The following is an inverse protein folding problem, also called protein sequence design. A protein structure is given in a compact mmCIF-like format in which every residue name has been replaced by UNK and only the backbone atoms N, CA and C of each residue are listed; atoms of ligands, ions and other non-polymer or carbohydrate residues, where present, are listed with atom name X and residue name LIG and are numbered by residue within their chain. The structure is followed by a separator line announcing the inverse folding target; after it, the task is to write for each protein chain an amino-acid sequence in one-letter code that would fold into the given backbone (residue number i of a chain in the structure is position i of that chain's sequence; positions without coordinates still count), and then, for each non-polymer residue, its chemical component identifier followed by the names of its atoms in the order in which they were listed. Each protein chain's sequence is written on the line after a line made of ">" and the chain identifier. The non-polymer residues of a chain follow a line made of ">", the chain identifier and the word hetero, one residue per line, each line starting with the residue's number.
data_IF_486583451269
#
_entry.id   IF_486583451269
#
_cell.length_a   1.000
_cell.length_b   1.000
_cell.length_c   1.000
_cell.angle_alpha   90.00
_cell.angle_beta   90.00
_cell.angle_gamma   90.00
#
_symmetry.space_group_name_H-M   'P 1'
#
loop_
_entity.id
_entity.type
_entity.pdbx_description
1 polymer ?
#
# COMPACT_ATOMS: atom_id res chain seq x y z
N UNK A 1 -20.16 12.84 -26.46
CA UNK A 1 -19.18 11.73 -26.13
C UNK A 1 -19.71 10.94 -24.70
N UNK A 2 -19.75 9.71 -24.93
CA UNK A 2 -19.98 9.13 -23.38
C UNK A 2 -18.48 8.77 -22.65
N UNK A 3 -18.38 8.73 -21.63
CA UNK A 3 -17.35 8.67 -20.82
C UNK A 3 -17.66 7.20 -20.66
N UNK A 4 -16.52 6.02 -20.53
CA UNK A 4 -17.01 4.73 -19.89
C UNK A 4 -15.88 4.38 -19.35
N UNK A 5 -15.60 3.41 -17.66
CA UNK A 5 -14.81 3.55 -17.13
C UNK A 5 -14.76 1.99 -16.68
N UNK A 6 -13.90 1.20 -17.10
CA UNK A 6 -13.61 -0.02 -16.94
C UNK A 6 -12.45 -0.54 -15.53
N UNK A 7 -13.00 -1.49 -14.80
CA UNK A 7 -12.22 -2.16 -13.27
C UNK A 7 -11.20 -3.14 -13.75
N UNK A 8 -10.76 -3.26 -14.04
CA UNK A 8 -9.40 -4.65 -14.69
C UNK A 8 -8.55 -4.91 -13.12
N UNK A 9 -8.47 -6.67 -13.15
CA UNK A 9 -7.54 -6.57 -11.79
C UNK A 9 -6.00 -7.11 -12.59
N UNK A 10 -5.26 -6.20 -11.70
CA UNK A 10 -4.05 -6.81 -11.97
C UNK A 10 -2.79 -5.73 -12.65
N UNK A 11 -1.58 -5.55 -12.91
CA UNK A 11 -1.03 -4.96 -13.76
C UNK A 11 -1.07 -5.00 -15.54
N UNK A 12 -0.85 -6.62 -15.34
CA UNK A 12 -1.09 -7.24 -16.93
C UNK A 12 -2.54 -6.95 -17.57
N UNK A 13 -3.34 -7.03 -16.59
CA UNK A 13 -4.82 -7.01 -17.55
C UNK A 13 -4.76 -5.54 -17.65
N UNK A 14 -4.29 -4.56 -16.67
CA UNK A 14 -4.50 -3.22 -17.05
C UNK A 14 -3.37 -2.40 -18.10
N UNK A 15 -2.23 -3.03 -18.31
CA UNK A 15 -1.55 -2.91 -19.09
C UNK A 15 -2.49 -3.36 -20.60
N UNK A 16 -2.75 -4.66 -21.12
CA UNK A 16 -3.26 -5.11 -21.61
C UNK A 16 -4.82 -4.35 -22.52
N UNK A 17 -5.18 -3.61 -20.93
CA UNK A 17 -6.48 -3.22 -21.69
C UNK A 17 -6.43 -1.72 -22.01
N UNK A 18 -5.47 -1.32 -21.72
CA UNK A 18 -4.54 0.22 -22.65
C UNK A 18 -4.04 0.15 -23.48
N UNK A 19 -3.47 -1.11 -23.88
CA UNK A 19 -2.97 -1.29 -25.44
C UNK A 19 -3.89 -1.29 -26.13
N UNK A 20 -5.32 -2.20 -26.27
CA UNK A 20 -6.42 -2.71 -26.97
C UNK A 20 -7.12 -1.37 -26.87
N UNK A 21 -7.22 -0.26 -26.06
CA UNK A 21 -8.38 0.77 -26.06
C UNK A 21 -7.18 1.85 -27.17
N UNK A 22 -5.85 2.15 -27.13
CA UNK A 22 -5.26 2.74 -27.86
C UNK A 22 -5.15 1.76 -29.45
N UNK A 23 -5.01 0.67 -29.68
CA UNK A 23 -5.19 0.14 -30.62
C UNK A 23 -6.53 0.23 -31.76
N UNK A 24 -8.00 0.23 -30.57
CA UNK A 24 -9.32 0.81 -31.13
C UNK A 24 -9.42 2.11 -31.37
N UNK A 25 -8.35 3.04 -30.79
CA UNK A 25 -8.49 4.80 -30.84
C UNK A 25 -9.80 5.11 -30.04
N UNK A 26 -10.17 4.42 -28.82
CA UNK A 26 -11.27 4.94 -27.92
C UNK A 26 -10.73 6.12 -27.20
N UNK A 27 -11.64 6.85 -27.37
CA UNK A 27 -12.10 8.03 -26.77
C UNK A 27 -12.82 8.07 -25.46
N UNK A 28 -12.71 9.05 -24.52
CA UNK A 28 -13.43 8.93 -23.04
C UNK A 28 -13.59 7.53 -22.40
N UNK A 29 -12.21 6.46 -22.77
CA UNK A 29 -12.66 5.64 -21.81
C UNK A 29 -11.52 5.24 -20.34
N UNK A 30 -11.63 5.43 -19.24
CA UNK A 30 -10.89 5.40 -18.10
C UNK A 30 -10.95 3.73 -18.00
N UNK A 31 -9.48 3.65 -17.45
CA UNK A 31 -9.05 1.95 -17.07
C UNK A 31 -8.57 2.22 -15.86
N UNK A 32 -9.18 1.29 -15.22
CA UNK A 32 -8.80 1.42 -13.51
C UNK A 32 -8.22 -0.30 -13.29
N UNK A 33 -7.38 -0.01 -11.93
CA UNK A 33 -6.88 -1.26 -11.01
C UNK A 33 -8.01 -0.83 -9.99
N UNK A 34 -8.82 -2.05 -9.04
CA UNK A 34 -9.64 -1.22 -8.03
C UNK A 34 -8.79 -0.58 -6.83
N UNK A 35 -7.73 -0.79 -6.86
CA UNK A 35 -6.73 0.63 -5.87
C UNK A 35 -6.89 1.66 -6.59
N UNK A 36 -6.86 2.04 -7.73
CA UNK A 36 -6.74 2.92 -8.59
C UNK A 36 -8.73 3.40 -8.26
N UNK A 37 -9.34 2.78 -8.58
CA UNK A 37 -10.75 3.71 -8.43
C UNK A 37 -11.14 3.93 -6.91
N UNK A 38 -10.32 3.11 -6.32
CA UNK A 38 -10.54 3.37 -4.72
C UNK A 38 -10.34 4.74 -4.58
N UNK A 39 -9.03 4.79 -5.42
CA UNK A 39 -8.04 6.14 -4.41
C UNK A 39 -8.30 7.77 -5.25
N UNK A 40 -9.58 6.96 -6.24
CA UNK A 40 -10.65 8.14 -7.30
C UNK A 40 -11.35 8.76 -6.29
N UNK A 41 -12.21 7.72 -5.78
CA UNK A 41 -13.47 7.72 -4.96
C UNK A 41 -13.23 8.66 -3.51
N UNK A 42 -12.10 8.15 -3.01
CA UNK A 42 -11.80 9.30 -2.15
C UNK A 42 -11.45 10.10 -2.04
N UNK A 43 -11.15 10.73 -2.94
CA UNK A 43 -10.89 13.00 -3.26
C UNK A 43 -10.06 12.91 -4.52
N UNK A 44 -9.71 11.79 -4.90
CA UNK A 44 -9.15 12.22 -6.28
C UNK A 44 -7.51 12.23 -6.45
N UNK A 45 -7.48 13.11 -5.48
CA UNK A 45 -5.86 13.82 -5.47
C UNK A 45 -4.69 12.94 -4.53
N UNK A 46 -5.06 11.63 -3.95
CA UNK A 46 -4.17 10.68 -2.85
C UNK A 46 -4.16 9.98 -3.86
N UNK A 47 -2.27 9.36 -4.25
CA UNK A 47 -2.04 8.59 -4.61
C UNK A 47 -1.64 7.18 -4.14
N UNK A 48 -1.93 6.15 -4.56
CA UNK A 48 -1.78 4.55 -3.26
C UNK A 48 -0.43 4.54 -2.94
N UNK A 49 0.29 4.38 -1.92
CA UNK A 49 1.09 4.08 -1.52
C UNK A 49 1.79 3.32 -2.65
N UNK A 50 3.14 3.02 -2.99
CA UNK A 50 4.03 1.83 -3.74
C UNK A 50 4.49 1.35 -2.97
N UNK A 51 5.39 0.14 -3.36
CA UNK A 51 6.16 -1.02 -2.27
C UNK A 51 7.60 0.23 -2.29
N UNK A 52 7.32 1.01 -3.58
CA UNK A 52 9.11 1.62 -3.83
C UNK A 52 9.24 3.04 -2.96
N UNK A 53 7.82 3.47 -2.37
CA UNK A 53 7.63 4.26 -1.29
C UNK A 53 7.47 3.64 0.24
N UNK A 54 7.02 2.64 0.37
CA UNK A 54 7.14 1.83 1.45
C UNK A 54 8.14 1.28 2.00
N UNK A 55 8.92 0.74 1.11
CA UNK A 55 10.56 -0.13 1.51
C UNK A 55 10.79 1.05 2.06
N UNK A 56 11.55 2.31 1.74
CA UNK A 56 12.52 3.13 2.06
C UNK A 56 11.91 3.61 3.69
N UNK A 57 10.47 3.73 3.65
CA UNK A 57 10.18 4.32 5.23
C UNK A 57 9.88 2.82 6.21
N UNK A 58 9.61 1.90 5.71
CA UNK A 58 10.06 1.20 6.58
C UNK A 58 11.02 0.73 7.01
N UNK A 59 12.06 0.53 5.89
CA UNK A 59 14.01 0.79 6.59
C UNK A 59 14.23 1.97 7.74
N UNK A 60 13.46 3.08 7.17
CA UNK A 60 13.49 4.26 8.45
C UNK A 60 12.83 3.63 9.67
N UNK A 61 12.59 3.35 9.74
CA UNK A 61 10.97 2.79 10.59
C UNK A 61 11.85 1.74 11.82
N UNK A 62 12.65 0.40 11.35
CA UNK A 62 13.17 0.11 11.86
C UNK A 62 14.55 0.26 12.11
N UNK A 63 15.19 0.64 11.30
CA UNK A 63 16.30 1.56 11.61
C UNK A 63 16.62 2.25 12.96
N UNK A 64 15.39 2.86 13.22
CA UNK A 64 15.30 4.10 14.59
C UNK A 64 15.29 3.02 15.92
N UNK A 65 15.38 1.57 15.86
CA UNK A 65 15.61 0.90 17.09
C UNK A 65 14.32 0.71 17.95
N UNK A 66 14.67 0.50 18.81
CA UNK A 66 13.47 0.28 19.99
C UNK A 66 12.22 -0.59 20.11
N UNK A 67 12.58 -1.94 18.69
CA UNK A 67 11.64 -2.80 19.00
C UNK A 67 12.38 -3.81 19.25
N UNK A 68 11.85 -4.37 20.09
CA UNK A 68 12.26 -5.48 21.15
C UNK A 68 12.13 -7.30 20.05
N UNK A 69 10.66 -7.33 19.75
CA UNK A 69 10.48 -8.39 18.91
C UNK A 69 11.33 -8.41 17.62
N UNK A 70 11.66 -7.30 16.82
CA UNK A 70 11.82 -6.99 15.61
C UNK A 70 13.05 -6.88 15.59
N UNK A 71 13.90 -6.90 16.89
CA UNK A 71 15.42 -6.54 17.10
C UNK A 71 16.22 -7.56 16.08
N UNK A 72 15.86 -8.89 16.54
CA UNK A 72 16.84 -9.82 15.63
C UNK A 72 16.75 -10.21 14.75
N UNK A 73 15.60 -9.95 13.80
CA UNK A 73 15.60 -9.41 12.93
C UNK A 73 15.19 -8.67 11.74
N UNK A 74 15.98 -7.46 12.21
CA UNK A 74 15.24 -6.31 11.64
C UNK A 74 16.20 -5.77 10.23
N UNK A 75 17.51 -6.36 10.03
CA UNK A 75 17.90 -5.89 9.44
C UNK A 75 17.94 -7.40 8.13
N UNK A 76 17.30 -8.51 8.58
CA UNK A 76 17.08 -9.39 7.13
C UNK A 76 16.41 -9.00 6.00
N UNK A 77 17.00 -9.20 4.96
CA UNK A 77 16.23 -9.07 3.74
C UNK A 77 14.30 -9.14 3.53
N UNK A 78 13.99 -10.32 4.22
CA UNK A 78 12.96 -10.64 3.83
C UNK A 78 11.96 -9.57 5.15
N UNK A 79 12.22 -8.98 5.90
CA UNK A 79 11.55 -8.60 6.94
C UNK A 79 11.10 -7.38 6.40
N UNK A 80 11.44 -6.26 5.58
CA UNK A 80 11.00 -5.49 4.78
C UNK A 80 9.84 -5.57 4.04
N UNK A 81 10.21 -6.82 3.34
CA UNK A 81 8.90 -7.42 2.34
C UNK A 81 7.72 -7.91 3.78
N UNK A 82 7.91 -8.85 4.82
CA UNK A 82 7.06 -9.12 5.15
C UNK A 82 5.60 -7.98 6.12
N UNK A 83 6.93 -6.73 6.74
CA UNK A 83 6.34 -5.81 6.87
C UNK A 83 5.08 -5.21 6.25
N UNK A 84 5.70 -4.71 4.59
CA UNK A 84 4.77 -4.33 3.84
C UNK A 84 3.80 -5.16 3.57
N UNK A 85 3.81 -6.58 3.52
CA UNK A 85 2.07 -7.33 2.80
C UNK A 85 1.66 -7.10 3.83
N UNK A 86 1.99 -6.99 5.27
CA UNK A 86 0.93 -7.46 6.43
C UNK A 86 0.54 -5.95 6.98
N UNK A 87 1.32 -4.60 6.86
CA UNK A 87 0.33 -3.63 6.57
C UNK A 87 -0.93 -3.30 5.26
N UNK A 88 -0.23 -3.46 4.16
CA UNK A 88 -1.01 -3.82 3.12
C UNK A 88 -2.32 -4.23 3.64
N UNK A 89 -2.23 -5.66 4.04
CA UNK A 89 -3.58 -6.35 4.91
C UNK A 89 -4.28 -5.84 5.87
N UNK A 90 -3.48 -5.20 6.29
CA UNK A 90 -4.04 -4.42 8.11
C UNK A 90 -4.77 -3.15 7.40
N UNK A 91 -4.54 -2.12 6.06
CA UNK A 91 -4.78 -1.56 5.50
C UNK A 91 -6.20 -1.72 5.23
N UNK A 92 -6.20 -2.58 4.32
CA UNK A 92 -7.16 -3.35 3.50
C UNK A 92 -8.63 -3.69 4.11
N UNK A 93 -7.91 -4.49 5.28
CA UNK A 93 -9.12 -4.39 5.97
C UNK A 93 -9.81 -3.72 7.62
N UNK A 94 -8.97 -2.36 7.20
CA UNK A 94 -9.10 -1.05 7.83
C UNK A 94 -9.26 -1.34 9.62
N UNK A 95 -8.21 -2.49 9.83
CA UNK A 95 -7.79 -3.15 11.23
C UNK A 95 -7.15 -1.54 11.74
N UNK A 96 -7.71 -1.39 12.88
CA UNK A 96 -7.10 -0.45 14.37
C UNK A 96 -6.04 -1.17 14.96
N UNK A 97 -4.71 -0.87 14.54
CA UNK A 97 -3.11 -1.58 14.85
C UNK A 97 -3.11 -0.90 16.54
N UNK A 98 -3.45 0.52 16.57
CA UNK A 98 -3.33 0.80 17.92
C UNK A 98 -4.10 0.38 19.30
N UNK A 99 -5.66 0.24 18.92
CA UNK A 99 -6.54 -0.11 19.45
C UNK A 99 -6.26 -1.80 19.70
N UNK A 100 -5.63 -2.62 19.16
CA UNK A 100 -5.07 -4.02 18.81
C UNK A 100 -3.79 -3.97 19.90
N UNK A 101 -3.32 -3.14 19.96
CA UNK A 101 -1.79 -2.98 20.33
C UNK A 101 -1.97 -3.92 22.33
N UNK A 102 -2.80 -3.23 22.91
CA UNK A 102 -3.02 -3.78 24.18
C UNK A 102 -3.00 -5.31 24.69
N UNK A 103 -3.35 -6.11 23.44
CA UNK A 103 -3.52 -7.62 23.36
C UNK A 103 -2.24 -8.22 23.09
N UNK A 104 -1.53 -8.17 22.68
CA UNK A 104 -0.13 -8.73 22.60
C UNK A 104 0.51 -7.72 22.08
N UNK A 105 1.94 -8.16 22.17
CA UNK A 105 3.49 -7.30 21.79
C UNK A 105 3.95 -6.83 21.05
N UNK A 106 3.58 -8.19 19.98
CA UNK A 106 4.30 -8.23 18.69
C UNK A 106 3.09 -6.89 17.86
N UNK A 107 1.72 -7.31 18.38
CA UNK A 107 0.77 -6.10 17.77
C UNK A 107 1.32 -4.59 18.67
N UNK A 108 2.12 -4.10 19.20
CA UNK A 108 2.27 -3.47 19.81
C UNK A 108 3.50 -2.72 18.91
N UNK A 109 4.45 -3.06 18.49
CA UNK A 109 5.51 -3.14 18.00
C UNK A 109 4.94 -3.07 16.36
N UNK A 110 4.17 -3.52 15.78
CA UNK A 110 3.69 -3.24 14.45
C UNK A 110 3.38 -2.30 14.19
N UNK A 111 2.09 -1.67 15.39
CA UNK A 111 1.49 -0.21 15.54
C UNK A 111 2.55 0.77 15.71
N UNK A 112 3.54 0.21 16.31
CA UNK A 112 4.46 1.36 16.49
C UNK A 112 5.60 1.97 14.68
N UNK A 113 5.55 0.41 14.31
CA UNK A 113 6.27 0.63 13.19
C UNK A 113 5.09 1.45 11.89
N UNK A 114 4.12 0.96 12.45
CA UNK A 114 2.78 1.73 11.10
C UNK A 114 3.29 3.22 11.40
N UNK A 115 3.04 3.30 12.79
CA UNK A 115 3.39 4.89 13.14
C UNK A 115 4.56 5.80 12.67
N UNK A 116 5.61 5.38 12.47
CA UNK A 116 6.70 5.85 11.54
C UNK A 116 7.03 5.71 10.58
N UNK A 117 5.89 4.19 9.85
CA UNK A 117 5.73 4.21 8.22
C UNK A 117 5.00 5.79 7.95
N UNK A 118 4.03 5.57 8.58
CA UNK A 118 2.68 6.99 7.94
C UNK A 118 3.86 8.34 7.83
N UNK A 119 4.57 8.88 9.45
CA UNK A 119 5.65 9.74 9.26
C UNK A 119 6.73 9.75 8.23
N UNK A 120 7.05 8.99 7.40
CA UNK A 120 8.27 8.58 6.25
C UNK A 120 7.48 8.81 5.28
N UNK A 121 6.40 8.09 4.89
CA UNK A 121 5.42 8.01 3.22
C UNK A 121 5.79 9.80 2.98
N UNK A 122 5.68 10.41 1.35
CA UNK A 122 5.22 11.20 1.07
C UNK A 122 4.08 11.53 0.83
N UNK A 123 3.91 13.02 1.27
CA UNK A 123 2.49 13.70 1.29
C UNK A 123 1.80 13.47 0.24
#
# INVERSE_FOLDING_TARGET
>A
MSRRSIVVEGPLAFRTARIAAAQRADSGLQIFTLPLLAARLAGGFNRPARSQDLDPAIRAALAAGGLTELEGIRQLPGTTRSIARTLAKVWQADLDLEGLASHNARLAELAEVERRVRANLPA
#
